data_IF_577819646620
#
_entry.id   IF_577819646620
#
_cell.length_a   1.000
_cell.length_b   1.000
_cell.length_c   1.000
_cell.angle_alpha   90.00
_cell.angle_beta   90.00
_cell.angle_gamma   90.00
#
_symmetry.space_group_name_H-M   'P 1'
#
loop_
_entity.id
_entity.type
_entity.pdbx_description
1 polymer ?
#
# COMPACT_ATOMS: atom_id res chain seq x y z
N UNK A 1 7.21 9.84 -2.72
CA UNK A 1 6.07 10.59 -3.92
C UNK A 1 6.12 9.90 -5.45
N UNK A 2 4.94 9.92 -5.48
CA UNK A 2 4.42 8.96 -6.70
C UNK A 2 4.05 9.77 -7.84
N UNK A 3 3.54 11.28 -7.53
CA UNK A 3 3.68 11.80 -8.95
C UNK A 3 2.33 11.77 -9.63
N UNK A 4 2.44 12.11 -10.83
CA UNK A 4 1.48 11.78 -11.69
C UNK A 4 1.53 10.47 -12.40
N UNK A 5 2.21 9.68 -12.09
CA UNK A 5 2.45 8.35 -12.56
C UNK A 5 1.18 7.19 -12.18
N UNK A 6 1.14 6.65 -13.28
CA UNK A 6 0.11 5.84 -13.87
C UNK A 6 -0.03 4.55 -13.10
N UNK A 7 1.38 3.59 -12.90
CA UNK A 7 2.19 2.90 -12.39
C UNK A 7 2.70 3.03 -11.66
N UNK A 8 2.47 2.00 -9.95
CA UNK A 8 3.38 2.30 -8.88
C UNK A 8 2.31 1.24 -7.85
N UNK A 9 3.71 1.01 -7.02
CA UNK A 9 3.20 0.26 -5.63
C UNK A 9 4.13 0.65 -4.34
N UNK A 10 3.54 0.85 -3.74
CA UNK A 10 4.41 0.88 -1.87
C UNK A 10 3.90 0.47 -0.62
N UNK A 11 4.41 0.53 0.07
CA UNK A 11 4.28 -0.58 1.16
C UNK A 11 5.19 -0.59 2.01
N UNK A 12 5.22 -1.76 3.09
CA UNK A 12 5.49 -2.36 4.25
C UNK A 12 5.64 -3.76 4.10
N UNK A 13 6.49 -4.41 4.26
CA UNK A 13 6.64 -5.59 4.26
C UNK A 13 7.59 -6.42 5.41
N UNK A 14 7.16 -7.53 6.10
CA UNK A 14 7.77 -8.41 6.90
C UNK A 14 9.48 -7.96 6.76
N UNK A 15 10.14 -8.09 8.06
CA UNK A 15 11.41 -7.92 7.26
C UNK A 15 12.31 -9.16 7.40
N UNK A 16 11.97 -10.58 7.81
CA UNK A 16 11.94 -12.19 7.76
C UNK A 16 11.35 -13.10 7.04
N UNK A 17 10.32 -12.25 5.87
CA UNK A 17 9.80 -12.76 4.74
C UNK A 17 10.78 -13.29 3.52
N UNK A 18 10.42 -14.37 3.14
CA UNK A 18 10.93 -15.54 1.92
C UNK A 18 10.70 -14.34 0.59
N UNK A 19 11.36 -13.69 0.27
CA UNK A 19 11.09 -12.75 -1.03
C UNK A 19 11.70 -13.59 -1.88
N UNK A 20 11.74 -14.87 -2.33
CA UNK A 20 12.00 -15.83 -3.24
C UNK A 20 10.90 -15.88 -4.13
N UNK A 21 9.74 -16.29 -3.46
CA UNK A 21 8.26 -16.73 -3.43
C UNK A 21 7.62 -15.79 -4.29
N UNK A 22 6.84 -15.90 -5.45
CA UNK A 22 6.30 -15.38 -6.21
C UNK A 22 4.62 -15.31 -4.83
N UNK A 23 4.41 -14.80 -4.18
CA UNK A 23 3.69 -14.66 -3.11
C UNK A 23 2.49 -13.36 -3.59
N UNK A 24 1.53 -13.81 -3.58
CA UNK A 24 0.57 -12.46 -3.83
C UNK A 24 0.64 -11.63 -2.56
N UNK A 25 0.82 -10.39 -3.17
CA UNK A 25 0.81 -9.33 -2.36
C UNK A 25 -0.62 -9.27 -0.87
N UNK A 26 -0.02 -10.04 -0.03
CA UNK A 26 -1.40 -9.80 0.70
C UNK A 26 -0.96 -9.63 2.88
N UNK A 27 -1.74 -9.06 3.49
CA UNK A 27 -1.28 -9.03 4.65
C UNK A 27 -1.26 -10.34 5.11
N UNK A 28 -1.59 -11.48 4.71
CA UNK A 28 -1.36 -12.90 5.29
C UNK A 28 -0.29 -13.03 5.07
N UNK A 29 0.83 -12.87 3.85
CA UNK A 29 2.40 -12.99 3.26
C UNK A 29 2.53 -11.73 3.82
N UNK A 30 2.58 -11.04 4.99
CA UNK A 30 3.20 -9.89 5.27
C UNK A 30 3.46 -9.01 4.91
N UNK A 31 2.54 -8.91 3.75
CA UNK A 31 3.11 -7.17 3.20
C UNK A 31 1.85 -5.91 3.25
N UNK A 32 1.99 -5.29 3.37
CA UNK A 32 0.88 -4.44 3.05
C UNK A 32 1.50 -3.21 2.20
N UNK A 33 0.13 -3.24 1.34
CA UNK A 33 0.77 -1.92 0.38
C UNK A 33 -0.99 -1.48 -0.63
N UNK A 34 -0.37 -0.35 -0.93
CA UNK A 34 -1.22 0.09 -1.92
C UNK A 34 -0.05 0.24 -3.59
N UNK A 35 -1.34 -0.25 -4.67
CA UNK A 35 -0.95 0.11 -5.99
C UNK A 35 -1.51 0.59 -6.94
N UNK A 36 -1.28 1.33 -7.64
CA UNK A 36 -1.83 2.13 -8.97
C UNK A 36 -1.67 1.45 -10.17
N UNK A 37 -2.86 0.72 -11.03
CA UNK A 37 -2.53 0.43 -12.32
C UNK A 37 -3.64 1.44 -13.07
N UNK A 38 -2.80 1.90 -14.03
CA UNK A 38 -3.27 2.64 -14.94
C UNK A 38 -4.81 3.87 -14.68
N UNK A 39 -4.11 4.14 -13.66
CA UNK A 39 -4.90 5.23 -12.59
C UNK A 39 -6.03 4.75 -11.78
N UNK A 40 -6.27 3.12 -11.56
CA UNK A 40 -7.01 2.57 -10.71
C UNK A 40 -5.73 2.29 -8.92
N UNK A 41 -6.56 2.52 -7.94
CA UNK A 41 -5.52 2.38 -7.09
C UNK A 41 -6.71 1.28 -5.91
N UNK A 42 -5.66 0.52 -5.54
CA UNK A 42 -6.48 -0.72 -4.74
C UNK A 42 -5.02 -1.05 -3.69
N UNK A 43 -5.79 -1.74 -2.63
CA UNK A 43 -4.72 -1.89 -1.12
C UNK A 43 -4.85 -3.29 -1.65
N UNK A 44 -3.51 -4.10 -1.43
CA UNK A 44 -3.45 -5.18 -1.87
C UNK A 44 -3.67 -6.05 -0.72
N UNK A 45 -4.85 -6.31 -0.49
CA UNK A 45 -5.58 -7.15 0.34
C UNK A 45 -5.90 -8.67 -0.41
N UNK A 46 -6.54 -9.12 0.19
CA UNK A 46 -6.69 -10.80 -0.60
C UNK A 46 -7.95 -10.82 -0.31
N UNK A 47 -9.01 -10.56 -1.29
CA UNK A 47 -9.25 -10.24 -2.47
C UNK A 47 -8.45 -8.28 -2.35
N UNK A 48 -8.26 -7.83 -3.83
CA UNK A 48 -7.78 -6.72 -3.85
C UNK A 48 -8.56 -5.29 -3.54
N UNK A 49 -8.78 -4.67 -2.72
CA UNK A 49 -9.61 -3.93 -1.90
C UNK A 49 -9.54 -1.74 -2.91
N UNK A 50 -10.63 -2.20 -4.22
CA UNK A 50 -10.42 -0.84 -4.31
C UNK A 50 -10.53 0.48 -3.77
N UNK A 51 -9.78 1.57 -4.10
CA UNK A 51 -9.57 2.49 -3.34
C UNK A 51 -10.02 4.16 -4.40
N UNK A 52 -10.40 5.03 -3.68
CA UNK A 52 -11.47 6.03 -4.14
C UNK A 52 -10.69 7.21 -4.97
N UNK A 53 -9.42 7.03 -4.87
CA UNK A 53 -8.34 8.34 -4.33
C UNK A 53 -7.13 8.04 -5.29
N UNK A 54 -6.81 8.79 -6.48
CA UNK A 54 -5.40 8.81 -6.98
C UNK A 54 -4.46 9.73 -5.98
N UNK A 55 -4.31 9.29 -4.99
CA UNK A 55 -2.73 10.54 -4.15
C UNK A 55 -1.61 10.75 -5.32
N UNK A 56 -1.10 11.73 -5.17
CA UNK A 56 0.14 12.04 -5.65
C UNK A 56 1.48 11.98 -4.73
N UNK A 57 1.29 11.72 -3.82
CA UNK A 57 1.83 11.72 -2.55
C UNK A 57 1.53 11.01 -1.20
N UNK A 58 2.67 10.35 -0.84
CA UNK A 58 1.59 9.24 0.12
C UNK A 58 2.67 8.99 1.43
N UNK A 59 1.98 9.43 2.64
CA UNK A 59 2.74 9.36 3.60
C UNK A 59 2.52 7.71 4.35
N UNK A 60 3.43 6.92 4.35
CA UNK A 60 3.15 5.40 5.64
C UNK A 60 3.47 5.79 6.30
N UNK A 61 2.47 5.30 7.88
CA UNK A 61 2.46 5.18 9.25
C UNK A 61 2.60 3.49 9.37
N UNK A 62 3.75 3.30 10.39
CA UNK A 62 4.06 2.06 10.92
C UNK A 62 3.52 2.23 12.76
N UNK A 63 2.56 1.71 13.10
CA UNK A 63 2.48 1.57 14.21
C UNK A 63 2.83 -0.20 14.30
N UNK A 64 4.35 -0.27 14.95
CA UNK A 64 5.01 -1.59 14.92
C UNK A 64 4.29 -2.59 16.26
N UNK A 65 3.75 -1.57 17.40
CA UNK A 65 3.33 -2.62 18.02
C UNK A 65 2.19 -3.42 18.29
N UNK A 66 1.07 -2.83 17.31
CA UNK A 66 0.12 -2.84 17.18
C UNK A 66 0.11 -4.11 15.80
N UNK A 67 1.40 -3.59 14.68
CA UNK A 67 1.05 -4.07 13.48
C UNK A 67 0.34 -3.87 12.48
N UNK A 68 -0.12 -1.94 12.80
CA UNK A 68 -1.14 -1.72 11.99
C UNK A 68 -0.23 -0.44 10.78
N UNK A 69 -0.22 -1.16 9.80
CA UNK A 69 0.07 0.41 8.44
C UNK A 69 -1.09 0.94 8.26
N UNK A 70 -0.78 2.18 8.06
CA UNK A 70 -1.71 3.58 7.87
C UNK A 70 -1.05 4.44 6.35
N UNK A 71 -2.05 4.27 5.50
CA UNK A 71 -1.67 5.11 4.08
C UNK A 71 -2.51 6.23 3.95
N UNK A 72 -1.74 7.61 3.98
CA UNK A 72 -2.41 9.00 4.09
C UNK A 72 -2.18 9.52 3.08
N UNK A 73 -3.02 10.27 2.68
CA UNK A 73 -2.67 11.41 0.95
C UNK A 73 -1.92 12.53 2.22
N UNK A 74 -0.62 12.87 1.52
CA UNK A 74 0.38 13.50 2.00
C UNK A 74 -0.38 15.17 1.70
N UNK A 75 -1.08 15.16 0.88
CA UNK A 75 -1.28 16.68 0.46
C UNK A 75 -2.94 16.97 0.82
N UNK A 76 -3.55 15.95 0.90
CA UNK A 76 -5.26 16.06 1.88
C UNK A 76 -5.00 16.02 3.66
N UNK A 77 -4.25 14.91 3.52
CA UNK A 77 -3.85 14.53 5.54
C UNK A 77 -5.42 13.60 5.55
N UNK A 78 -5.94 13.18 4.34
CA UNK A 78 -7.23 11.82 4.72
C UNK A 78 -6.42 10.94 4.53
N UNK A 79 -6.52 9.83 5.43
CA UNK A 79 -6.63 7.97 5.43
C UNK A 79 -7.34 7.90 3.52
N UNK A 80 -6.35 6.48 3.34
CA UNK A 80 -6.41 6.05 2.39
C UNK A 80 -7.04 4.65 2.61
N UNK A 81 -6.35 4.67 2.93
CA UNK A 81 -6.68 2.62 3.70
C UNK A 81 -5.54 2.72 4.86
#
# INVERSE_FOLDING_TARGET
EVGISTRWALGVAKANMDRMEYQNFSPENGIWGVQCQVGEVVALTSPPTPLSSLPRRIWVFLEYPQGLVTFINADTKLEIF
#
